data_IF_144668738274
#
_entry.id   IF_144668738274
#
_cell.length_a   1.000
_cell.length_b   1.000
_cell.length_c   1.000
_cell.angle_alpha   90.00
_cell.angle_beta   90.00
_cell.angle_gamma   90.00
#
_symmetry.space_group_name_H-M   'P 1'
#
loop_
_entity.id
_entity.type
_entity.pdbx_description
1 polymer ?
#
# COMPACT_ATOMS: atom_id res chain seq x y z
N UNK A 1 -29.75 11.58 -37.12
CA UNK A 1 -28.64 11.12 -38.18
C UNK A 1 -27.49 11.61 -38.11
N UNK A 2 -27.41 13.23 -38.42
CA UNK A 2 -26.80 14.45 -38.50
C UNK A 2 -25.61 14.31 -37.37
N UNK A 3 -25.91 13.75 -35.84
CA UNK A 3 -25.37 13.91 -34.77
C UNK A 3 -24.20 13.14 -34.85
N UNK A 4 -24.96 11.50 -34.96
CA UNK A 4 -23.84 10.40 -35.06
C UNK A 4 -22.70 10.93 -36.14
N UNK A 5 -23.05 10.78 -37.03
CA UNK A 5 -21.82 11.08 -38.25
C UNK A 5 -20.89 12.34 -38.35
N UNK A 6 -21.22 13.32 -37.23
CA UNK A 6 -20.63 14.29 -36.49
C UNK A 6 -19.46 14.21 -36.00
N UNK A 7 -20.37 13.12 -35.25
CA UNK A 7 -19.23 12.55 -33.50
C UNK A 7 -18.35 11.51 -34.16
N UNK A 8 -18.57 10.46 -35.55
CA UNK A 8 -17.44 9.93 -36.32
C UNK A 8 -16.76 10.57 -36.66
N UNK A 9 -16.99 11.92 -37.50
CA UNK A 9 -16.08 12.86 -38.23
C UNK A 9 -15.23 13.21 -37.14
N UNK A 10 -15.55 14.23 -36.13
CA UNK A 10 -15.13 14.53 -35.29
C UNK A 10 -13.70 13.60 -34.60
N UNK A 11 -14.32 12.83 -34.33
CA UNK A 11 -13.11 11.21 -33.35
C UNK A 11 -12.31 10.54 -34.87
N UNK A 12 -12.48 10.57 -36.06
CA UNK A 12 -11.61 10.20 -37.03
C UNK A 12 -10.67 11.62 -36.84
N UNK A 13 -10.95 12.36 -37.14
CA UNK A 13 -9.87 14.01 -37.49
C UNK A 13 -8.92 14.15 -36.26
N UNK A 14 -9.56 13.34 -34.91
CA UNK A 14 -8.59 13.69 -34.09
C UNK A 14 -7.64 12.50 -33.72
N UNK A 15 -8.52 11.41 -33.68
CA UNK A 15 -7.85 9.74 -33.34
C UNK A 15 -6.50 9.37 -34.75
N UNK A 16 -7.35 9.48 -35.82
CA UNK A 16 -6.89 9.26 -37.47
C UNK A 16 -6.14 10.20 -37.99
N UNK A 17 -6.28 11.26 -38.15
CA UNK A 17 -5.46 12.58 -38.56
C UNK A 17 -4.89 13.27 -37.88
N UNK A 18 -4.83 13.08 -36.74
CA UNK A 18 -3.97 13.75 -35.73
C UNK A 18 -4.11 15.57 -35.71
N UNK A 19 -5.52 15.90 -35.81
CA UNK A 19 -6.07 17.14 -35.56
C UNK A 19 -6.06 17.44 -34.45
N UNK A 20 -5.92 18.85 -33.50
CA UNK A 20 -6.26 19.36 -32.40
C UNK A 20 -7.89 19.70 -32.28
N UNK A 21 -8.21 20.05 -31.38
CA UNK A 21 -9.84 20.01 -31.43
C UNK A 21 -9.97 21.45 -31.71
N UNK A 22 -8.96 22.36 -31.64
CA UNK A 22 -9.19 23.90 -32.59
C UNK A 22 -9.31 23.60 -34.16
N UNK A 23 -7.93 23.04 -34.35
CA UNK A 23 -8.07 22.48 -35.88
C UNK A 23 -9.51 21.97 -36.47
N UNK A 24 -10.29 21.25 -35.67
CA UNK A 24 -10.79 20.43 -36.22
C UNK A 24 -12.52 21.10 -36.21
N UNK A 25 -12.60 21.88 -34.75
CA UNK A 25 -13.25 23.28 -35.24
C UNK A 25 -13.87 23.75 -36.03
N UNK A 26 -12.44 24.83 -36.76
CA UNK A 26 -12.53 25.28 -37.80
C UNK A 26 -12.72 24.68 -39.26
N UNK A 27 -12.21 23.10 -39.16
CA UNK A 27 -12.55 22.24 -40.00
C UNK A 27 -13.90 21.76 -40.35
N UNK A 28 -14.64 21.47 -39.57
CA UNK A 28 -16.02 21.18 -39.18
C UNK A 28 -16.84 22.32 -39.50
N UNK A 29 -16.60 23.60 -39.30
CA UNK A 29 -17.84 24.62 -39.08
C UNK A 29 -18.54 24.61 -37.79
N UNK A 30 -17.44 24.74 -36.71
CA UNK A 30 -18.15 24.10 -35.23
C UNK A 30 -17.03 24.76 -34.39
N UNK A 31 -17.84 25.00 -33.02
CA UNK A 31 -16.84 25.70 -31.80
C UNK A 31 -16.56 24.44 -31.30
N UNK A 32 -14.99 24.89 -30.54
CA UNK A 32 -14.51 23.79 -29.74
C UNK A 32 -15.11 23.16 -28.63
N UNK A 33 -16.59 23.36 -28.26
CA UNK A 33 -16.65 23.55 -27.14
C UNK A 33 -17.84 21.99 -27.88
N UNK A 34 -18.14 22.42 -28.86
CA UNK A 34 -19.29 21.58 -29.39
C UNK A 34 -18.61 20.33 -30.77
N UNK A 35 -17.09 20.18 -30.48
CA UNK A 35 -16.43 19.22 -31.21
C UNK A 35 -15.71 18.00 -29.15
N UNK A 36 -15.23 18.59 -28.27
CA UNK A 36 -14.86 18.52 -27.59
C UNK A 36 -16.84 17.15 -27.03
N UNK A 37 -17.40 18.03 -26.71
CA UNK A 37 -18.70 17.24 -26.63
C UNK A 37 -18.94 16.04 -27.30
N UNK A 38 -18.92 16.47 -28.82
CA UNK A 38 -18.68 14.90 -29.83
C UNK A 38 -17.74 13.78 -29.51
N UNK A 39 -16.10 14.32 -28.94
CA UNK A 39 -15.84 13.43 -29.01
C UNK A 39 -15.52 12.50 -27.43
N UNK A 40 -15.97 13.41 -26.43
CA UNK A 40 -16.40 12.95 -25.66
C UNK A 40 -17.64 11.69 -25.27
N UNK A 41 -18.46 12.07 -26.30
CA UNK A 41 -19.96 11.21 -26.61
C UNK A 41 -19.60 10.64 -27.71
N UNK A 42 -18.69 10.10 -27.99
CA UNK A 42 -17.62 9.25 -28.81
C UNK A 42 -17.34 8.07 -28.38
N UNK A 43 -16.92 8.36 -26.96
CA UNK A 43 -15.87 7.80 -26.06
C UNK A 43 -17.39 6.97 -24.96
N UNK A 44 -18.34 7.78 -25.05
CA UNK A 44 -19.60 7.26 -24.09
C UNK A 44 -20.07 6.30 -24.93
N UNK A 45 -20.75 6.51 -25.97
CA UNK A 45 -21.36 5.35 -27.07
C UNK A 45 -20.61 4.61 -27.89
N UNK A 46 -19.33 4.45 -27.39
CA UNK A 46 -18.45 3.05 -27.93
C UNK A 46 -18.16 3.22 -29.60
N UNK A 47 -18.16 4.44 -29.70
CA UNK A 47 -18.07 5.08 -31.70
C UNK A 47 -16.42 4.94 -31.54
N UNK A 48 -15.76 4.93 -30.48
CA UNK A 48 -14.47 5.20 -30.12
C UNK A 48 -14.09 4.06 -28.96
N UNK A 49 -12.97 3.44 -29.35
CA UNK A 49 -12.67 2.26 -28.19
C UNK A 49 -11.08 2.71 -28.83
N UNK A 50 -10.86 3.09 -27.24
CA UNK A 50 -9.21 3.18 -26.96
C UNK A 50 -8.40 2.09 -26.38
N UNK A 51 -8.17 1.15 -27.26
CA UNK A 51 -7.51 -0.12 -26.36
C UNK A 51 -5.82 0.45 -26.65
N UNK A 52 -4.97 -0.35 -25.48
CA UNK A 52 -3.53 -0.31 -25.07
C UNK A 52 -3.36 -1.45 -26.06
N UNK A 53 -2.60 -1.28 -26.83
CA UNK A 53 -1.82 -2.83 -27.12
C UNK A 53 -0.44 -2.89 -26.04
N UNK A 54 -0.27 -3.18 -24.86
CA UNK A 54 0.49 -3.09 -23.73
C UNK A 54 0.19 -4.17 -22.88
N UNK A 55 0.93 -4.95 -22.04
CA UNK A 55 0.87 -5.23 -20.65
C UNK A 55 1.06 -4.68 -19.75
N UNK A 56 1.55 -3.35 -19.90
CA UNK A 56 1.62 -1.99 -19.37
C UNK A 56 -0.11 -1.77 -18.63
N UNK A 57 -0.69 -1.87 -20.12
CA UNK A 57 -2.27 -1.14 -19.96
C UNK A 57 -3.32 -1.73 -18.87
N UNK A 58 -2.89 -3.14 -18.72
CA UNK A 58 -3.72 -3.89 -17.75
C UNK A 58 -3.27 -3.83 -16.46
N UNK A 59 -2.27 -3.51 -16.36
CA UNK A 59 -1.62 -2.86 -14.86
C UNK A 59 -2.83 -1.48 -14.54
N UNK A 60 -2.28 -0.73 -15.74
CA UNK A 60 -2.91 0.56 -14.99
C UNK A 60 -4.61 0.64 -14.82
N UNK A 61 -5.15 0.10 -16.02
CA UNK A 61 -6.50 -0.33 -15.32
C UNK A 61 -7.04 -0.64 -14.36
N UNK A 62 -6.40 -1.77 -13.76
CA UNK A 62 -6.28 -2.28 -12.24
C UNK A 62 -6.04 -1.48 -11.45
N UNK A 63 -4.90 -0.54 -11.47
CA UNK A 63 -4.48 0.38 -10.84
C UNK A 63 -5.94 1.40 -10.50
N UNK A 64 -6.10 2.39 -11.50
CA UNK A 64 -7.32 3.13 -11.40
C UNK A 64 -8.74 2.74 -10.77
N UNK A 65 -8.99 1.13 -11.17
CA UNK A 65 -10.29 0.16 -10.31
C UNK A 65 -9.82 0.31 -9.02
N UNK A 66 -8.90 -0.27 -8.75
CA UNK A 66 -8.73 -0.08 -7.32
C UNK A 66 -8.60 0.80 -6.58
N UNK A 67 -8.38 2.37 -6.93
CA UNK A 67 -8.63 3.85 -6.61
C UNK A 67 -9.55 3.66 -6.33
N UNK A 68 -10.86 4.03 -7.44
CA UNK A 68 -12.10 4.13 -6.92
C UNK A 68 -12.66 3.77 -6.28
N UNK A 69 -12.66 2.15 -6.46
CA UNK A 69 -13.06 1.03 -5.45
C UNK A 69 -12.79 1.77 -3.88
N UNK A 70 -11.48 1.58 -3.78
CA UNK A 70 -11.11 1.89 -1.86
C UNK A 70 -11.16 2.81 -1.51
N UNK A 71 -11.13 4.07 -2.31
CA UNK A 71 -10.59 5.79 -2.44
C UNK A 71 -9.02 5.51 -2.25
N UNK A 72 -8.46 5.16 -3.19
CA UNK A 72 -6.46 5.13 -2.45
C UNK A 72 -6.15 6.35 -3.50
N UNK A 73 -5.41 6.76 -2.69
CA UNK A 73 -4.68 7.72 -3.58
C UNK A 73 -4.06 7.20 -4.26
N UNK A 74 -3.06 5.89 -4.58
CA UNK A 74 -2.41 5.38 -5.32
C UNK A 74 -2.70 4.19 -4.96
N UNK A 75 -2.67 3.25 -6.72
CA UNK A 75 -2.39 2.03 -6.49
C UNK A 75 -1.35 1.51 -7.65
N UNK A 76 -0.86 0.69 -7.32
CA UNK A 76 0.92 0.22 -8.13
C UNK A 76 0.61 -1.11 -8.28
N UNK A 77 0.42 -1.51 -9.28
CA UNK A 77 0.04 -3.27 -9.80
C UNK A 77 1.17 -3.85 -10.12
N UNK A 78 1.88 -4.76 -9.71
CA UNK A 78 3.14 -5.44 -10.70
C UNK A 78 2.70 -6.61 -10.95
N UNK A 79 3.37 -7.23 -12.35
CA UNK A 79 2.73 -8.36 -12.85
C UNK A 79 2.47 -9.79 -11.90
N UNK A 80 1.83 -10.49 -11.37
CA UNK A 80 2.03 -11.59 -10.99
C UNK A 80 3.09 -12.68 -11.30
N UNK A 81 4.27 -12.68 -10.47
CA UNK A 81 4.82 -14.14 -11.30
C UNK A 81 4.39 -15.21 -11.39
N UNK A 82 5.14 -15.63 -12.34
CA UNK A 82 4.89 -17.56 -12.77
C UNK A 82 5.47 -18.61 -11.38
N UNK A 83 6.82 -18.29 -11.20
CA UNK A 83 7.40 -18.39 -9.83
C UNK A 83 7.13 -17.58 -8.64
N UNK A 84 6.33 -18.23 -7.37
CA UNK A 84 5.71 -17.42 -6.41
C UNK A 84 7.00 -16.90 -5.76
N UNK A 85 8.35 -17.61 -5.99
CA UNK A 85 9.45 -17.28 -4.86
C UNK A 85 9.80 -15.61 -5.22
N UNK A 86 9.68 -15.29 -6.76
CA UNK A 86 9.58 -13.82 -7.14
C UNK A 86 9.01 -12.73 -6.70
N UNK A 87 7.77 -13.00 -6.03
CA UNK A 87 6.67 -12.17 -5.80
C UNK A 87 7.21 -11.00 -4.61
N UNK A 88 7.85 -11.40 -3.73
CA UNK A 88 8.75 -10.19 -3.04
C UNK A 88 9.01 -9.59 -3.46
N UNK A 89 10.29 -9.96 -4.77
CA UNK A 89 11.12 -9.00 -5.74
C UNK A 89 10.20 -8.46 -6.40
N UNK A 90 9.21 -8.79 -6.98
CA UNK A 90 8.46 -7.79 -7.82
C UNK A 90 8.02 -6.88 -7.19
N UNK A 91 7.00 -7.07 -6.25
CA UNK A 91 6.40 -5.93 -5.36
C UNK A 91 7.45 -4.87 -4.81
N UNK A 92 8.28 -5.62 -4.50
CA UNK A 92 9.90 -4.83 -3.72
C UNK A 92 10.13 -3.77 -4.77
N UNK A 93 9.83 -4.03 -6.00
CA UNK A 93 10.55 -3.19 -7.39
C UNK A 93 9.67 -2.20 -7.56
N UNK A 94 8.72 -2.61 -7.41
CA UNK A 94 7.53 -1.93 -7.83
C UNK A 94 7.05 -0.63 -6.92
N UNK A 95 7.48 -1.30 -5.28
CA UNK A 95 6.99 -0.26 -4.53
C UNK A 95 8.33 0.40 -4.55
N UNK A 96 9.26 0.15 -4.60
CA UNK A 96 11.05 1.09 -4.62
C UNK A 96 10.51 2.13 -5.47
N UNK A 97 10.16 2.11 -6.77
CA UNK A 97 9.92 3.18 -7.85
C UNK A 97 8.54 3.87 -7.39
N UNK A 98 7.69 3.78 -6.81
CA UNK A 98 6.80 4.42 -6.17
C UNK A 98 7.26 5.17 -4.73
N UNK A 99 7.54 4.93 -3.92
CA UNK A 99 8.27 5.21 -2.99
C UNK A 99 9.07 6.41 -3.25
N UNK A 100 10.36 6.19 -4.28
CA UNK A 100 11.63 7.10 -4.55
C UNK A 100 10.59 8.41 -5.20
N UNK A 101 9.55 7.93 -6.01
CA UNK A 101 8.62 9.44 -6.60
C UNK A 101 8.21 9.91 -5.56
N UNK A 102 6.88 9.32 -5.04
CA UNK A 102 7.16 9.65 -3.77
C UNK A 102 7.59 11.02 -2.37
N UNK A 103 8.60 10.09 -2.03
CA UNK A 103 9.67 10.94 -1.43
C UNK A 103 10.72 12.61 -2.50
N UNK A 104 10.28 12.29 -3.64
CA UNK A 104 11.08 13.34 -4.15
C UNK A 104 9.51 14.34 -4.64
N UNK A 105 8.88 13.78 -4.58
CA UNK A 105 7.42 14.79 -4.86
C UNK A 105 7.14 15.45 -4.02
N UNK A 106 6.93 14.88 -2.55
CA UNK A 106 6.25 15.33 -1.08
C UNK A 106 7.48 15.96 -0.20
N UNK A 107 8.39 15.43 -0.54
CA UNK A 107 9.66 15.96 0.75
C UNK A 107 9.01 15.54 1.73
N UNK A 108 8.83 14.64 2.45
CA UNK A 108 8.36 14.19 3.69
C UNK A 108 9.28 14.32 5.18
N UNK A 109 9.35 14.42 6.18
CA UNK A 109 10.21 14.60 7.16
C UNK A 109 10.35 13.62 8.14
N UNK A 110 9.43 12.82 7.95
CA UNK A 110 9.24 11.56 8.58
C UNK A 110 8.73 10.22 7.62
N UNK A 111 9.52 8.69 7.60
CA UNK A 111 8.83 7.73 7.56
C UNK A 111 8.88 6.54 8.35
N UNK A 112 7.87 6.16 8.47
CA UNK A 112 7.88 5.14 9.51
C UNK A 112 7.69 3.70 8.86
N UNK A 113 8.42 2.83 9.15
CA UNK A 113 8.92 1.19 8.19
C UNK A 113 8.17 0.25 9.20
N UNK A 114 7.96 -0.57 8.45
CA UNK A 114 7.55 -2.03 9.30
C UNK A 114 8.38 -3.04 9.08
N UNK A 115 7.91 -4.14 8.70
CA UNK A 115 9.35 -5.29 8.41
C UNK A 115 8.56 -6.40 7.40
N UNK A 116 9.00 -7.71 6.85
CA UNK A 116 8.87 -8.42 6.50
C UNK A 116 9.70 -8.11 5.06
N UNK A 117 9.51 -9.41 3.75
CA UNK A 117 10.36 -9.53 2.87
C UNK A 117 10.08 -8.85 1.73
N UNK A 118 8.93 -8.37 1.89
CA UNK A 118 8.61 -7.26 0.64
C UNK A 118 8.96 -5.99 1.06
N UNK A 119 9.21 -5.62 2.18
CA UNK A 119 10.34 -4.33 2.68
C UNK A 119 11.80 -4.14 2.26
N UNK A 120 12.20 -5.78 2.82
CA UNK A 120 13.11 -6.21 2.69
C UNK A 120 13.50 -5.91 0.67
N UNK A 121 12.96 -6.27 0.32
CA UNK A 121 12.91 -6.02 -1.15
C UNK A 121 12.74 -5.17 -1.82
N UNK A 122 12.07 -4.26 -1.23
CA UNK A 122 11.82 -2.18 -1.58
C UNK A 122 12.97 -2.33 -1.39
N UNK A 123 13.82 -2.02 -0.18
CA UNK A 123 15.45 -1.34 0.15
C UNK A 123 16.58 -1.59 -0.70
N UNK A 124 16.14 -2.97 -1.29
CA UNK A 124 17.37 -3.56 -1.96
C UNK A 124 17.32 -3.11 -3.38
N UNK A 125 15.97 -2.19 -3.74
CA UNK A 125 15.76 -2.09 -4.98
C UNK A 125 15.43 -0.41 -5.14
N UNK A 126 15.47 0.34 -3.96
CA UNK A 126 15.75 1.96 -3.69
C UNK A 126 16.58 2.25 -4.66
N UNK A 127 16.68 3.52 -5.02
CA UNK A 127 17.62 4.77 -5.74
C UNK A 127 18.34 4.97 -4.78
N UNK A 128 19.59 5.22 -4.07
CA UNK A 128 20.59 5.80 -3.51
C UNK A 128 20.09 7.57 -3.37
N UNK A 129 19.83 8.17 -2.30
CA UNK A 129 19.52 9.43 -2.37
C UNK A 129 20.29 10.14 -0.90
N UNK A 130 20.50 10.92 -0.97
CA UNK A 130 21.13 11.63 0.63
C UNK A 130 19.92 13.08 0.98
N UNK A 131 18.89 12.38 2.01
CA UNK A 131 17.86 13.10 2.18
C UNK A 131 18.26 13.16 4.26
N UNK A 132 19.10 14.18 4.58
CA UNK A 132 19.53 13.41 6.22
C UNK A 132 18.21 14.36 6.89
N UNK A 133 17.55 14.93 6.41
CA UNK A 133 16.37 15.79 7.32
C UNK A 133 15.10 15.04 7.17
N UNK A 134 15.08 13.66 6.67
CA UNK A 134 14.04 12.61 7.05
C UNK A 134 14.37 11.71 7.65
N UNK A 135 13.13 11.30 8.84
CA UNK A 135 13.64 10.10 9.64
C UNK A 135 13.12 9.01 9.16
N UNK A 136 13.54 8.38 9.31
CA UNK A 136 13.40 7.03 9.14
C UNK A 136 13.13 6.24 10.40
N UNK A 137 11.91 5.72 10.97
CA UNK A 137 11.26 5.41 12.05
C UNK A 137 10.60 4.16 12.03
N UNK A 138 11.10 3.18 13.38
CA UNK A 138 10.22 1.97 13.44
C UNK A 138 9.22 2.00 14.00
N UNK A 139 8.02 1.47 13.21
CA UNK A 139 6.78 1.77 13.50
C UNK A 139 6.02 0.51 14.25
N UNK A 140 6.55 -0.36 15.04
CA UNK A 140 6.68 -1.07 16.11
C UNK A 140 7.74 -1.75 16.72
N UNK A 141 7.60 -2.46 17.80
CA UNK A 141 9.07 -3.18 18.62
C UNK A 141 9.57 -4.69 17.63
N UNK A 142 10.76 -4.77 18.06
CA UNK A 142 11.14 -5.85 17.28
C UNK A 142 10.76 -7.24 17.93
N UNK A 143 11.58 -8.43 17.37
CA UNK A 143 10.96 -9.70 17.06
C UNK A 143 11.85 -9.95 18.43
N UNK A 144 11.36 -11.13 19.30
CA UNK A 144 12.12 -11.32 20.64
C UNK A 144 13.01 -12.61 20.59
N UNK A 145 12.89 -13.31 19.52
CA UNK A 145 13.66 -14.20 18.72
C UNK A 145 14.18 -13.85 17.02
N UNK A 146 15.01 -15.05 16.86
CA UNK A 146 15.80 -14.68 15.74
C UNK A 146 14.85 -14.66 14.50
N UNK A 147 15.19 -14.21 13.26
CA UNK A 147 13.90 -14.18 12.07
C UNK A 147 15.17 -14.45 10.70
N UNK A 148 14.53 -14.86 10.23
CA UNK A 148 15.25 -14.56 8.94
C UNK A 148 15.59 -12.60 8.23
N UNK A 149 14.58 -11.75 9.31
CA UNK A 149 14.12 -10.75 9.15
C UNK A 149 14.15 -10.14 9.92
N UNK A 150 15.32 -9.04 10.37
CA UNK A 150 14.61 -8.20 11.67
C UNK A 150 14.24 -6.97 11.00
N UNK A 151 13.58 -6.67 12.15
CA UNK A 151 12.60 -4.92 11.84
C UNK A 151 13.62 -4.08 11.94
N UNK A 152 14.66 -4.53 12.73
CA UNK A 152 15.56 -2.90 12.93
C UNK A 152 16.79 -3.07 11.54
N UNK A 153 16.54 -3.90 10.88
CA UNK A 153 17.54 -4.29 10.00
C UNK A 153 17.08 -3.37 8.65
N UNK A 154 15.69 -3.80 8.74
CA UNK A 154 15.30 -3.41 7.45
C UNK A 154 15.17 -1.54 7.93
N UNK A 155 14.27 -1.11 8.74
CA UNK A 155 14.44 0.24 9.06
C UNK A 155 16.18 0.98 9.13
N UNK A 156 17.47 0.29 9.64
CA UNK A 156 18.47 0.67 9.22
C UNK A 156 18.86 0.92 8.04
N UNK A 157 18.45 -0.51 6.94
CA UNK A 157 18.74 -0.45 5.34
C UNK A 157 17.90 0.80 4.69
N UNK A 158 16.91 1.13 5.06
CA UNK A 158 15.74 2.35 4.73
C UNK A 158 17.00 3.51 4.61
N UNK A 159 17.23 3.59 6.25
CA UNK A 159 18.26 4.99 6.55
C UNK A 159 19.44 5.08 5.77
N UNK A 160 20.11 4.31 5.69
CA UNK A 160 21.61 3.98 5.00
C UNK A 160 21.27 4.66 3.40
N UNK A 161 20.14 3.42 2.66
CA UNK A 161 19.67 3.78 1.30
C UNK A 161 19.64 5.59 0.52
N UNK A 162 18.64 6.24 1.85
CA UNK A 162 18.52 7.40 1.92
C UNK A 162 19.42 8.33 2.46
N UNK A 163 20.21 7.59 3.36
CA UNK A 163 21.52 8.71 4.03
C UNK A 163 20.51 9.47 5.02
N UNK A 164 19.13 9.12 5.55
CA UNK A 164 18.60 9.40 6.47
C UNK A 164 18.75 9.48 7.94
N UNK A 165 18.19 9.62 8.75
CA UNK A 165 18.38 9.41 9.98
C UNK A 165 17.36 8.64 10.73
N UNK A 166 18.20 7.15 11.73
CA UNK A 166 17.55 6.08 11.87
C UNK A 166 17.18 5.91 13.18
N UNK A 167 15.78 6.23 13.73
CA UNK A 167 15.15 5.65 15.12
C UNK A 167 14.69 4.36 15.29
N UNK A 168 14.86 3.52 16.31
CA UNK A 168 14.11 2.47 16.64
C UNK A 168 13.06 2.52 17.51
N UNK A 169 12.23 2.03 17.47
CA UNK A 169 11.53 1.13 18.75
C UNK A 169 11.76 0.36 19.65
N UNK A 170 12.59 0.68 20.13
CA UNK A 170 14.05 -0.48 20.97
C UNK A 170 13.06 -1.17 21.82
N UNK A 171 12.42 -1.86 21.54
CA UNK A 171 10.96 -3.02 22.62
C UNK A 171 10.28 -3.88 21.94
N UNK A 172 9.71 -4.58 22.57
CA UNK A 172 9.38 -6.12 21.74
C UNK A 172 8.07 -5.53 21.07
N UNK A 173 7.71 -5.87 20.19
CA UNK A 173 6.19 -6.48 19.37
C UNK A 173 5.29 -6.26 20.36
N UNK A 174 5.08 -7.53 21.50
CA UNK A 174 4.10 -7.82 22.30
C UNK A 174 5.13 -7.62 23.91
N UNK A 175 4.42 -6.84 24.72
CA UNK A 175 4.17 -7.03 26.16
C UNK A 175 4.11 -8.69 26.79
N UNK A 176 4.11 -8.61 27.72
CA UNK A 176 3.47 -10.31 28.79
C UNK A 176 2.01 -9.31 28.94
N UNK A 177 1.85 -8.19 29.07
CA UNK A 177 0.42 -7.93 29.35
C UNK A 177 0.10 -6.60 29.24
N UNK A 178 -1.55 -6.05 28.88
CA UNK A 178 -1.76 -4.87 29.20
C UNK A 178 -1.08 -3.82 29.81
N UNK A 179 -1.22 -4.28 31.21
CA UNK A 179 -0.39 -3.63 32.19
C UNK A 179 1.37 -2.77 31.87
N UNK A 180 2.12 -4.19 31.67
CA UNK A 180 3.23 -4.23 30.98
C UNK A 180 3.33 -3.38 29.78
N UNK A 181 2.40 -3.22 28.69
CA UNK A 181 2.58 -2.19 27.59
C UNK A 181 2.70 -0.85 28.06
N UNK A 182 1.41 -0.65 28.89
CA UNK A 182 1.20 0.43 29.17
C UNK A 182 2.70 1.15 30.05
N UNK A 183 3.26 0.46 30.99
CA UNK A 183 4.18 0.94 31.89
C UNK A 183 5.32 1.02 31.24
N UNK A 184 5.33 0.64 29.91
CA UNK A 184 6.37 0.55 28.66
C UNK A 184 6.50 1.99 27.95
N UNK A 185 5.20 2.28 27.60
CA UNK A 185 4.59 3.30 27.00
C UNK A 185 4.55 4.55 27.53
N UNK A 186 4.57 4.13 29.62
CA UNK A 186 4.42 5.57 29.84
C UNK A 186 5.87 6.10 30.33
N UNK A 187 6.86 5.52 30.05
CA UNK A 187 8.62 5.80 30.04
C UNK A 187 8.24 6.88 29.41
N UNK A 188 8.73 8.28 30.30
CA UNK A 188 9.17 9.25 29.28
C UNK A 188 10.32 9.30 27.54
N UNK A 189 11.42 8.01 27.64
CA UNK A 189 11.81 7.42 26.63
C UNK A 189 10.85 7.52 25.36
N UNK A 190 9.90 6.58 25.89
CA UNK A 190 9.24 5.90 24.68
C UNK A 190 7.78 6.46 24.92
N UNK A 191 7.40 7.51 25.65
CA UNK A 191 6.43 8.32 24.88
C UNK A 191 6.47 9.43 24.25
N UNK A 192 7.81 9.84 23.91
CA UNK A 192 7.94 10.61 22.53
C UNK A 192 8.03 9.91 21.77
N UNK A 193 8.89 9.00 21.65
CA UNK A 193 8.99 7.74 20.42
C UNK A 193 7.87 7.62 19.85
N UNK A 194 6.71 6.83 20.95
CA UNK A 194 5.59 6.50 20.33
C UNK A 194 4.59 7.49 20.04
N UNK A 195 4.43 8.57 20.35
CA UNK A 195 3.82 9.68 20.04
C UNK A 195 4.23 10.28 18.27
N UNK A 196 5.87 10.07 18.18
CA UNK A 196 6.45 10.51 16.99
C UNK A 196 6.03 9.52 15.61
N UNK A 197 6.02 8.12 16.33
CA UNK A 197 5.69 7.06 15.28
C UNK A 197 4.35 7.00 14.77
N UNK A 198 3.06 7.96 15.80
CA UNK A 198 1.77 7.64 15.57
C UNK A 198 1.53 9.18 14.10
N UNK A 199 3.05 10.28 14.19
CA UNK A 199 2.76 11.32 13.54
C UNK A 199 3.82 11.21 12.21
N UNK A 200 4.28 10.00 12.00
CA UNK A 200 4.80 10.10 10.84
C UNK A 200 4.30 10.22 9.58
N UNK A 201 4.82 11.44 8.47
CA UNK A 201 4.45 11.72 7.24
C UNK A 201 3.78 10.42 6.56
N UNK A 202 4.77 9.72 6.34
CA UNK A 202 4.39 8.48 5.75
C UNK A 202 4.67 6.85 6.63
N UNK A 203 3.80 5.92 6.28
CA UNK A 203 3.73 4.82 6.73
C UNK A 203 3.97 3.50 5.65
N UNK A 204 5.51 3.00 5.89
CA UNK A 204 5.75 1.50 4.24
C UNK A 204 5.60 0.86 5.39
N UNK A 205 4.41 -0.20 5.05
CA UNK A 205 4.18 -1.68 5.91
C UNK A 205 3.71 -2.54 4.62
N UNK A 206 3.76 -3.94 5.24
CA UNK A 206 3.15 -5.25 4.81
C UNK A 206 2.51 -5.64 5.86
N UNK A 207 0.92 -6.42 5.16
CA UNK A 207 0.61 -7.23 6.26
C UNK A 207 0.77 -8.75 6.37
N UNK A 208 0.26 -9.68 6.87
CA UNK A 208 0.80 -10.72 7.73
C UNK A 208 -0.61 -11.08 7.79
N UNK A 209 -0.50 -12.66 6.58
CA UNK A 209 -1.67 -13.54 7.38
C UNK A 209 -1.61 -14.61 8.53
N UNK A 210 -2.67 -15.19 8.71
CA UNK A 210 -2.48 -16.66 9.98
C UNK A 210 -1.97 -17.65 9.26
N UNK A 211 -1.56 -17.47 8.58
CA UNK A 211 -0.61 -19.40 7.96
C UNK A 211 0.33 -18.79 8.67
N UNK A 212 0.96 -20.67 8.44
CA UNK A 212 2.67 -20.62 8.70
C UNK A 212 3.77 -19.91 7.73
N UNK A 213 3.03 -19.27 6.55
CA UNK A 213 3.79 -18.16 5.65
C UNK A 213 4.54 -16.85 6.66
N UNK A 214 3.45 -16.76 7.54
CA UNK A 214 3.48 -15.01 7.60
C UNK A 214 4.54 -15.53 9.19
N UNK A 215 5.73 -14.52 8.93
CA UNK A 215 7.20 -14.11 10.00
C UNK A 215 6.38 -13.94 10.95
N UNK A 216 5.45 -13.26 11.56
CA UNK A 216 4.37 -12.84 12.82
C UNK A 216 4.11 -14.03 13.26
N UNK A 217 3.52 -14.94 12.44
CA UNK A 217 2.97 -16.41 12.62
C UNK A 217 4.32 -17.31 13.83
N UNK A 218 4.97 -17.54 12.99
CA UNK A 218 6.51 -18.18 12.91
C UNK A 218 7.07 -17.97 14.13
N UNK A 219 7.43 -16.20 14.41
CA UNK A 219 8.30 -15.48 15.40
C UNK A 219 7.96 -14.82 16.06
N UNK A 220 6.97 -14.29 16.03
CA UNK A 220 6.23 -12.82 17.02
C UNK A 220 5.15 -13.02 17.87
N UNK A 221 4.82 -14.31 17.78
CA UNK A 221 3.66 -14.34 18.61
C UNK A 221 4.16 -14.44 20.28
N UNK A 222 3.46 -14.49 21.26
CA UNK A 222 4.47 -14.62 22.72
C UNK A 222 4.23 -16.09 22.97
N UNK A 223 4.84 -16.83 23.99
CA UNK A 223 4.81 -18.44 24.15
C UNK A 223 3.57 -18.63 24.74
N UNK A 224 2.98 -19.55 24.66
CA UNK A 224 1.55 -19.44 24.92
C UNK A 224 0.36 -19.02 24.02
N UNK A 225 0.87 -18.39 23.10
CA UNK A 225 0.13 -17.64 21.54
C UNK A 225 -0.34 -18.55 20.93
N UNK A 226 -1.41 -19.29 20.35
CA UNK A 226 -1.57 -20.04 19.40
C UNK A 226 -1.82 -19.20 17.92
N UNK A 227 -2.10 -19.22 17.19
CA UNK A 227 -2.46 -18.53 15.80
C UNK A 227 -4.07 -19.46 15.47
N UNK A 228 -4.38 -20.06 16.32
CA UNK A 228 -5.51 -20.88 15.95
C UNK A 228 -6.81 -20.17 16.82
N UNK A 229 -6.43 -19.76 18.00
CA UNK A 229 -6.88 -18.96 18.88
C UNK A 229 -7.77 -17.75 18.32
N UNK A 230 -7.08 -17.19 17.59
CA UNK A 230 -6.62 -16.01 17.16
C UNK A 230 -7.82 -15.94 15.77
N UNK A 231 -7.82 -17.41 14.93
CA UNK A 231 -8.04 -17.62 13.70
C UNK A 231 -9.88 -17.66 14.64
N UNK A 232 -9.95 -18.67 15.62
CA UNK A 232 -11.25 -19.13 16.07
C UNK A 232 -11.87 -17.64 16.59
N UNK A 233 -11.06 -16.54 17.00
CA UNK A 233 -12.35 -15.21 17.10
C UNK A 233 -12.38 -14.27 16.12
N UNK A 234 -12.04 -14.90 14.79
CA UNK A 234 -12.52 -14.18 13.41
C UNK A 234 -11.31 -13.71 13.10
N UNK A 235 -9.87 -14.06 13.36
CA UNK A 235 -8.64 -13.43 13.15
C UNK A 235 -8.27 -13.78 11.28
N UNK A 236 -8.63 -12.43 10.61
CA UNK A 236 -7.72 -12.97 8.90
C UNK A 236 -6.08 -12.48 8.71
N UNK A 237 -5.63 -12.13 9.69
CA UNK A 237 -4.25 -11.21 9.60
C UNK A 237 -4.01 -10.40 10.47
N UNK A 238 -2.73 -10.28 10.67
CA UNK A 238 -2.25 -8.78 11.45
C UNK A 238 -1.58 -7.55 10.29
N UNK A 239 -2.05 -6.44 11.21
CA UNK A 239 -1.18 -5.00 10.48
C UNK A 239 -0.68 -4.56 11.69
N UNK A 240 0.68 -4.76 11.74
CA UNK A 240 1.51 -3.77 12.96
C UNK A 240 1.27 -5.00 14.40
N UNK A 241 1.12 -6.22 13.87
CA UNK A 241 0.98 -7.35 14.87
C UNK A 241 -0.58 -6.49 15.78
N UNK A 242 -1.12 -6.16 15.37
CA UNK A 242 -2.44 -6.07 15.29
C UNK A 242 -3.57 -7.20 14.72
N UNK A 243 -4.13 -8.22 15.35
CA UNK A 243 -4.82 -9.10 14.35
C UNK A 243 -6.23 -8.22 14.29
N UNK A 244 -6.83 -8.63 12.87
CA UNK A 244 -7.88 -7.70 12.66
C UNK A 244 -8.83 -8.96 12.07
N UNK A 245 -9.82 -8.89 11.75
CA UNK A 245 -11.28 -9.62 11.21
C UNK A 245 -11.49 -9.41 9.70
N UNK A 246 -12.13 -9.84 9.21
CA UNK A 246 -12.59 -9.49 7.59
C UNK A 246 -13.26 -7.95 7.26
N UNK A 247 -13.78 -7.43 8.46
CA UNK A 247 -13.84 -5.87 8.82
C UNK A 247 -13.04 -4.95 8.54
N UNK A 248 -11.84 -5.67 9.13
CA UNK A 248 -10.32 -4.86 9.38
C UNK A 248 -10.61 -4.33 10.97
N UNK A 249 -11.55 -4.45 11.64
CA UNK A 249 -11.37 -4.28 13.08
C UNK A 249 -10.67 -5.25 13.83
N UNK A 250 -9.92 -4.67 14.64
CA UNK A 250 -9.20 -5.79 15.82
C UNK A 250 -10.33 -7.02 16.36
N UNK A 251 -9.75 -7.89 16.63
CA UNK A 251 -10.57 -8.86 16.92
C UNK A 251 -10.19 -8.96 18.42
N UNK A 252 -11.17 -9.53 19.08
CA UNK A 252 -11.70 -9.41 20.58
C UNK A 252 -10.07 -10.60 21.54
N UNK A 253 -9.07 -10.49 21.41
CA UNK A 253 -7.94 -11.27 21.45
C UNK A 253 -7.20 -10.11 22.81
N UNK A 254 -6.56 -10.72 24.34
CA UNK A 254 -5.68 -9.99 24.70
C UNK A 254 -4.40 -9.58 24.21
N UNK A 255 -4.06 -10.50 23.13
CA UNK A 255 -2.75 -10.26 22.53
C UNK A 255 -2.95 -8.86 21.56
N UNK A 256 -3.51 -8.14 20.90
CA UNK A 256 -4.09 -6.83 20.73
C UNK A 256 -4.14 -5.74 21.69
N UNK A 257 -4.02 -6.09 22.99
CA UNK A 257 -4.09 -4.97 24.37
C UNK A 257 -2.59 -5.14 24.36
N UNK A 258 -1.96 -5.74 24.08
CA UNK A 258 -0.19 -6.15 24.25
C UNK A 258 0.69 -5.87 23.15
N UNK A 259 0.31 -4.93 22.09
CA UNK A 259 0.79 -4.99 21.05
C UNK A 259 1.62 -3.35 21.05
N UNK A 260 3.07 -3.13 21.25
CA UNK A 260 4.03 -1.82 21.12
C UNK A 260 3.63 -1.21 19.67
N UNK A 261 2.92 -0.79 19.25
CA UNK A 261 2.80 -0.46 18.27
C UNK A 261 1.32 0.95 18.50
N UNK A 262 1.37 1.25 17.44
CA UNK A 262 0.33 2.63 17.14
C UNK A 262 -0.90 2.17 16.82
N UNK A 263 -2.21 2.66 17.74
CA UNK A 263 -3.20 1.57 17.89
C UNK A 263 -3.93 2.44 16.59
N UNK A 264 -4.86 1.27 15.47
CA UNK A 264 -5.65 1.36 14.64
C UNK A 264 -6.34 3.03 14.66
N UNK A 265 -6.22 3.56 15.57
CA UNK A 265 -6.91 4.67 15.82
C UNK A 265 -6.15 5.81 15.53
N UNK A 266 -4.75 5.47 15.83
CA UNK A 266 -3.77 6.65 15.92
C UNK A 266 -3.42 6.26 14.01
N UNK A 267 -3.12 5.22 13.74
CA UNK A 267 -2.25 4.58 12.22
C UNK A 267 -2.96 5.36 11.55
N UNK A 268 -4.59 5.48 11.65
CA UNK A 268 -5.98 6.35 10.42
C UNK A 268 -5.32 7.58 10.33
N UNK A 269 -5.11 8.19 11.29
CA UNK A 269 -4.58 9.71 10.91
C UNK A 269 -3.45 10.13 10.35
N UNK A 270 -2.02 9.01 10.00
CA UNK A 270 -0.85 9.15 9.41
C UNK A 270 -1.56 9.37 7.96
N UNK A 271 -0.79 10.63 6.91
CA UNK A 271 -2.10 10.70 6.07
C UNK A 271 -1.50 9.72 4.79
N UNK A 272 -0.27 9.70 4.81
CA UNK A 272 -0.16 8.40 3.50
C UNK A 272 0.51 7.31 4.28
N UNK A 273 -0.47 6.14 3.83
CA UNK A 273 -0.29 4.69 4.27
C UNK A 273 -0.54 3.99 3.39
N UNK A 274 1.36 3.67 3.25
CA UNK A 274 1.40 2.75 2.05
C UNK A 274 1.00 1.23 2.56
N UNK A 275 0.36 0.25 2.10
CA UNK A 275 0.46 -0.99 2.00
C UNK A 275 1.30 -1.85 0.87
N UNK A 276 2.42 -2.67 0.75
CA UNK A 276 3.10 -3.15 -0.29
C UNK A 276 3.26 -4.47 0.40
N UNK A 277 1.64 -5.55 -0.32
CA UNK A 277 1.73 -7.06 -0.07
C UNK A 277 1.27 -7.77 -1.18
N UNK A 278 0.77 -8.51 -1.52
CA UNK A 278 0.47 -9.29 -2.60
C UNK A 278 0.37 -11.02 -2.54
N UNK A 279 -0.09 -11.97 -3.26
CA UNK A 279 0.13 -13.31 -2.88
C UNK A 279 -1.40 -13.88 -2.86
N UNK A 280 -2.03 -15.09 -2.88
CA UNK A 280 -2.91 -15.80 -2.70
C UNK A 280 -3.59 -15.76 -0.92
N UNK A 281 -2.17 -16.23 -0.44
CA UNK A 281 -2.34 -16.41 0.67
C UNK A 281 -2.40 -15.02 1.78
N UNK A 282 -2.31 -13.84 1.39
CA UNK A 282 -2.81 -12.66 2.01
C UNK A 282 -4.21 -11.95 1.48
N UNK A 283 -5.09 -12.41 0.59
CA UNK A 283 -6.29 -11.95 0.06
C UNK A 283 -7.48 -11.77 0.96
N UNK A 284 -7.40 -12.28 2.23
CA UNK A 284 -8.26 -12.13 3.31
C UNK A 284 -7.96 -10.67 3.36
N UNK A 285 -6.75 -10.59 4.46
CA UNK A 285 -5.91 -9.64 4.84
C UNK A 285 -5.94 -8.36 4.48
N UNK A 286 -5.81 -8.51 2.81
CA UNK A 286 -5.63 -7.37 2.07
C UNK A 286 -7.07 -6.99 1.93
N UNK A 287 -8.34 -7.66 1.41
CA UNK A 287 -9.69 -7.36 1.74
C UNK A 287 -10.03 -6.81 3.04
N UNK A 288 -9.83 -7.04 3.99
CA UNK A 288 -10.02 -6.01 5.43
C UNK A 288 -9.12 -5.00 5.24
N UNK A 289 -7.69 -4.91 5.07
CA UNK A 289 -7.43 -3.65 5.29
C UNK A 289 -7.65 -2.31 4.14
N UNK A 290 -8.13 -3.06 2.96
CA UNK A 290 -8.36 -1.99 2.18
C UNK A 290 -10.04 -1.41 2.77
N UNK A 291 -11.18 -2.42 3.08
CA UNK A 291 -12.42 -2.39 3.51
C UNK A 291 -12.36 -1.37 4.74
N UNK A 292 -11.11 -1.47 5.71
CA UNK A 292 -11.32 -0.63 6.94
C UNK A 292 -10.27 0.81 6.61
N UNK A 293 -10.20 1.08 5.40
CA UNK A 293 -9.67 2.84 5.24
C UNK A 293 -8.14 2.24 5.76
N UNK A 294 -7.19 1.29 5.96
CA UNK A 294 -6.39 1.50 6.73
C UNK A 294 -5.21 1.71 5.48
N UNK A 295 -5.30 1.45 4.49
CA UNK A 295 -4.13 2.44 3.45
C UNK A 295 -4.78 3.16 2.61
N UNK A 296 -3.88 4.21 2.43
CA UNK A 296 -4.15 5.30 1.13
C UNK A 296 -3.02 4.61 0.09
N UNK A 297 -2.53 4.09 0.01
CA UNK A 297 -1.95 3.93 -1.34
C UNK A 297 -1.33 2.01 -0.84
N UNK A 298 -1.65 1.07 -2.53
CA UNK A 298 -1.49 0.25 -2.15
C UNK A 298 0.00 -0.44 -3.47
N UNK A 299 0.72 -1.20 -2.74
CA UNK A 299 1.35 -1.64 -4.03
C UNK A 299 0.75 -3.56 -4.29
N UNK A 300 0.53 -4.09 -4.73
CA UNK A 300 0.04 -5.46 -5.00
C UNK A 300 0.22 -5.94 -6.31
N UNK A 301 0.06 -7.47 -6.72
CA UNK A 301 0.37 -8.21 -7.56
C UNK A 301 -1.00 -8.44 -8.69
N UNK A 302 -1.27 -8.84 -9.96
CA UNK A 302 -2.08 -8.34 -10.91
C UNK A 302 -3.57 -9.53 -10.46
N UNK A 303 -2.98 -10.61 -9.82
CA UNK A 303 -4.32 -11.66 -9.45
C UNK A 303 -4.56 -11.15 -7.78
N UNK A 304 -3.54 -10.66 -6.77
CA UNK A 304 -4.42 -10.36 -5.87
C UNK A 304 -5.09 -8.83 -5.92
N UNK A 305 -4.93 -7.94 -7.06
CA UNK A 305 -5.56 -7.16 -7.48
C UNK A 305 -6.95 -7.25 -8.19
N UNK A 306 -7.22 -8.61 -9.36
CA UNK A 306 -8.26 -8.69 -9.43
C UNK A 306 -9.21 -9.88 -8.02
N UNK A 307 -8.66 -10.24 -7.44
CA UNK A 307 -9.19 -10.99 -6.18
C UNK A 307 -10.32 -9.67 -5.66
N UNK A 308 -9.28 -8.68 -5.29
CA UNK A 308 -9.96 -7.29 -4.61
C UNK A 308 -10.78 -6.94 -5.09
N UNK A 309 -11.05 -6.12 -6.41
CA UNK A 309 -11.91 -5.85 -7.31
C UNK A 309 -13.29 -6.92 -7.10
N UNK A 310 -13.34 -8.35 -7.46
CA UNK A 310 -13.98 -9.38 -7.46
C UNK A 310 -15.04 -9.23 -6.12
N UNK A 311 -14.13 -8.80 -4.81
CA UNK A 311 -15.08 -9.81 -3.29
C UNK A 311 -15.89 -7.93 -3.06
N UNK A 312 -16.59 -8.12 -3.43
CA UNK A 312 -17.75 -7.21 -2.88
C UNK A 312 -17.96 -7.20 -1.30
#
# INVERSE_FOLDING_TARGET
>A
MESHELKIRAAWLYHVEGLTQAQIAERMHLTRRRVNEFLAAALEEGIVRVSFASPLAGGMELESRLQERFGLEAAIVVPTPADPHLLHQALGRGAAAYLDRLIQARRPRSIGVGWGATLKETVTHMTPASEPDIEVRSMMGGLTRGSEINTFEIVRAFAQVLKAQCHYFAAPIYAESPHSREAIISQSVFERIFRQTCEVDISFLSVGDVTRQSLQVRYGLPAGTNVSDLIAVGAVGDLLGRYIDAEGRPVAHPLNAQVLAPDLTDYRKIPCRIIASGGPHKHAILSATMRAGLATALVTDEESARVLLAGG
#
